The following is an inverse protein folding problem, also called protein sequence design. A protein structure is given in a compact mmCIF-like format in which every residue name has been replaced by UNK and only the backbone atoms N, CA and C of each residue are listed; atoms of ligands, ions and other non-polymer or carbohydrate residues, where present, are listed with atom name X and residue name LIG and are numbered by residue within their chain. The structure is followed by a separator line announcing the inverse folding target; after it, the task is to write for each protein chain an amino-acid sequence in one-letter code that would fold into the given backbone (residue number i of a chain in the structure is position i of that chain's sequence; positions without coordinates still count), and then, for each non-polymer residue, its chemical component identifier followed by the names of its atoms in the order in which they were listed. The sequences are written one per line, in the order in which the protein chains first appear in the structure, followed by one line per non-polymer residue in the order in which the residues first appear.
data_IF_719815318868
#
_entry.id   IF_719815318868
#
_cell.length_a   1.000
_cell.length_b   1.000
_cell.length_c   1.000
_cell.angle_alpha   90.00
_cell.angle_beta   90.00
_cell.angle_gamma   90.00
#
_symmetry.space_group_name_H-M   'P 1'
#
loop_
_entity.id
_entity.type
_entity.pdbx_description
1 polymer ?
#
# COMPACT_ATOMS: atom_id res chain seq x y z
N UNK A 1 15.81 -24.25 5.36
CA UNK A 1 13.92 -24.06 5.63
C UNK A 1 13.77 -23.70 4.65
N UNK A 2 12.68 -25.18 3.62
CA UNK A 2 12.20 -25.73 2.36
C UNK A 2 11.83 -24.25 1.69
N UNK A 3 11.51 -24.50 0.30
CA UNK A 3 11.04 -23.67 -0.40
C UNK A 3 9.48 -23.34 -0.67
N UNK A 4 8.59 -24.23 0.06
CA UNK A 4 7.10 -24.21 -0.07
C UNK A 4 7.19 -23.12 1.54
N UNK A 5 7.26 -23.38 2.32
CA UNK A 5 6.92 -22.55 3.59
C UNK A 5 7.56 -20.75 2.85
N UNK A 6 8.46 -20.54 2.37
CA UNK A 6 8.71 -18.84 1.93
C UNK A 6 7.71 -18.97 0.85
N UNK A 7 7.47 -19.46 0.05
CA UNK A 7 6.08 -19.20 -1.31
C UNK A 7 4.60 -18.97 -0.33
N UNK A 8 4.34 -19.82 0.92
CA UNK A 8 3.22 -19.84 1.34
C UNK A 8 3.08 -18.12 2.24
N UNK A 9 4.19 -18.05 2.92
CA UNK A 9 4.40 -16.76 3.05
C UNK A 9 4.67 -15.62 2.89
N UNK A 10 5.17 -15.50 1.14
CA UNK A 10 4.95 -15.01 0.00
C UNK A 10 3.38 -14.28 -0.40
N UNK A 11 2.84 -15.47 -0.34
CA UNK A 11 0.89 -15.48 -0.39
C UNK A 11 0.34 -14.77 0.65
N UNK A 12 0.56 -15.05 1.72
CA UNK A 12 -0.06 -14.60 3.16
C UNK A 12 0.07 -12.77 3.09
N UNK A 13 1.33 -12.47 3.07
CA UNK A 13 1.46 -10.96 3.21
C UNK A 13 1.14 -10.17 2.00
N UNK A 14 1.11 -11.16 0.27
CA UNK A 14 0.69 -10.61 -0.83
C UNK A 14 -0.88 -10.34 -0.19
N UNK A 15 -1.68 -11.44 0.42
CA UNK A 15 -2.87 -10.95 0.39
C UNK A 15 -3.50 -9.84 1.40
N UNK A 16 -2.15 -9.61 2.71
CA UNK A 16 -2.58 -8.73 3.33
C UNK A 16 -2.35 -7.40 2.72
N UNK A 17 -1.25 -7.43 1.87
CA UNK A 17 -1.18 -6.16 0.70
C UNK A 17 -2.26 -5.27 0.37
N UNK A 18 -2.96 -6.92 -0.11
CA UNK A 18 -4.36 -6.15 -1.37
C UNK A 18 -5.02 -5.63 -0.32
N UNK A 19 -5.80 -6.43 0.40
CA UNK A 19 -6.49 -5.96 1.56
C UNK A 19 -6.21 -4.48 1.98
N UNK A 20 -5.25 -4.24 2.28
CA UNK A 20 -4.25 -2.97 3.04
C UNK A 20 -4.48 -1.57 2.26
N UNK A 21 -3.90 -1.98 0.85
CA UNK A 21 -2.85 -1.22 0.01
C UNK A 21 -4.34 -0.93 -1.25
N UNK A 22 -5.80 -1.80 -1.19
CA UNK A 22 -6.22 -1.74 -2.29
C UNK A 22 -7.76 -1.72 -1.95
N UNK A 23 -7.96 -3.09 -1.34
CA UNK A 23 -9.58 -3.63 -0.53
C UNK A 23 -10.36 -2.18 0.27
N UNK A 24 -9.18 -1.98 1.00
CA UNK A 24 -9.63 -0.66 2.50
C UNK A 24 -10.05 0.53 1.92
N UNK A 25 -9.67 0.88 0.57
CA UNK A 25 -9.41 2.48 -0.01
C UNK A 25 -10.27 2.13 -0.53
N UNK A 26 -10.28 1.13 -1.51
CA UNK A 26 -11.52 1.05 -2.82
C UNK A 26 -13.11 0.89 -2.18
N UNK A 27 -13.06 0.28 -1.06
CA UNK A 27 -14.54 0.32 -0.07
C UNK A 27 -14.84 1.56 0.48
N UNK A 28 -14.09 2.59 0.65
CA UNK A 28 -13.96 3.46 1.54
C UNK A 28 -14.17 4.57 0.61
N UNK A 29 -13.98 4.75 -0.78
CA UNK A 29 -14.24 5.45 -1.49
C UNK A 29 -15.66 5.48 -2.22
N UNK A 30 -15.62 3.92 -2.64
CA UNK A 30 -16.95 3.46 -3.39
C UNK A 30 -18.23 4.07 -2.09
N UNK A 31 -18.26 3.86 -1.02
CA UNK A 31 -19.39 4.09 0.16
C UNK A 31 -19.11 5.44 0.25
N UNK A 32 -18.07 6.25 0.04
CA UNK A 32 -18.32 7.61 0.34
C UNK A 32 -18.89 8.36 -0.85
N UNK A 33 -19.11 7.48 -2.01
CA UNK A 33 -19.28 8.24 -3.51
C UNK A 33 -21.50 7.65 -2.67
N UNK A 34 -21.55 6.77 -2.48
CA UNK A 34 -23.07 6.36 -2.27
C UNK A 34 -23.72 6.99 -0.95
N UNK A 35 -23.18 7.92 0.22
CA UNK A 35 -23.69 8.13 1.51
C UNK A 35 -24.39 9.34 0.60
N UNK A 36 -25.65 9.19 1.63
CA UNK A 36 -27.01 10.35 0.89
C UNK A 36 -26.98 10.79 2.43
N UNK A 37 -26.59 12.33 2.33
CA UNK A 37 -27.23 12.91 3.54
C UNK A 37 -28.28 14.05 3.29
N UNK A 38 -29.37 13.60 4.36
CA UNK A 38 -30.25 14.22 4.54
C UNK A 38 -31.12 14.10 3.09
N UNK A 39 -31.49 13.07 2.37
CA UNK A 39 -32.21 13.22 0.99
C UNK A 39 -31.69 13.13 0.07
N UNK A 40 -30.39 14.14 0.16
CA UNK A 40 -29.98 14.43 -1.00
C UNK A 40 -28.52 13.14 -1.66
N UNK A 41 -28.66 13.13 -2.90
CA UNK A 41 -27.70 12.38 -3.34
C UNK A 41 -26.67 12.86 -3.62
N UNK A 42 -25.67 12.74 -2.60
CA UNK A 42 -24.03 13.16 -3.04
C UNK A 42 -23.72 12.35 -3.75
N UNK A 43 -23.25 13.25 -5.59
CA UNK A 43 -22.60 12.16 -6.36
C UNK A 43 -21.17 12.90 -6.18
N UNK A 44 -20.31 11.57 -6.20
CA UNK A 44 -18.90 12.26 -6.57
C UNK A 44 -18.54 12.70 -7.85
N UNK A 45 -17.99 13.35 -8.30
CA UNK A 45 -17.97 14.39 -10.03
C UNK A 45 -17.03 12.95 -10.52
N UNK A 46 -17.47 12.27 -11.50
CA UNK A 46 -17.13 10.56 -12.12
C UNK A 46 -16.25 10.62 -12.30
N UNK A 47 -15.47 11.77 -12.91
CA UNK A 47 -13.92 11.59 -13.16
C UNK A 47 -12.48 11.79 -11.91
N UNK A 48 -13.13 12.08 -10.95
CA UNK A 48 -12.32 12.52 -9.93
C UNK A 48 -12.16 10.96 -9.13
N UNK A 49 -13.36 10.39 -9.27
CA UNK A 49 -13.87 8.94 -8.52
C UNK A 49 -12.63 8.19 -9.45
N UNK A 50 -13.18 8.13 -10.37
CA UNK A 50 -12.39 6.99 -11.84
C UNK A 50 -10.45 7.26 -11.52
N UNK A 51 -10.51 8.40 -11.24
CA UNK A 51 -8.58 8.84 -11.35
C UNK A 51 -8.42 7.77 -9.75
N UNK A 52 -8.87 8.13 -9.01
CA UNK A 52 -8.51 7.57 -7.60
C UNK A 52 -8.52 6.56 -7.76
N UNK A 53 -9.44 6.00 -7.90
CA UNK A 53 -9.63 4.20 -8.08
C UNK A 53 -8.53 3.74 -9.05
N UNK A 54 -8.26 4.05 -10.16
CA UNK A 54 -7.30 3.97 -10.43
C UNK A 54 -6.30 3.82 -10.09
N UNK A 55 -5.78 4.96 -9.46
CA UNK A 55 -4.45 4.79 -8.79
C UNK A 55 -3.94 4.07 -7.56
N UNK A 56 -5.29 4.34 -7.27
CA UNK A 56 -5.37 2.92 -6.03
C UNK A 56 -5.20 1.64 -6.30
N UNK A 57 -5.87 1.17 -7.07
CA UNK A 57 -5.73 -0.33 -8.06
C UNK A 57 -3.97 -0.50 -8.47
N UNK A 58 -4.32 0.71 -9.45
CA UNK A 58 -2.61 0.01 -10.19
C UNK A 58 -1.41 0.35 -9.03
N UNK A 59 -1.42 1.12 -7.73
CA UNK A 59 0.03 0.85 -6.94
C UNK A 59 -0.64 -0.45 -6.11
N UNK A 60 -1.78 -0.46 -5.67
CA UNK A 60 -2.16 -1.87 -4.76
C UNK A 60 -1.96 -2.55 -5.09
N UNK A 61 -2.21 -2.86 -6.48
CA UNK A 61 -1.28 -4.01 -7.35
C UNK A 61 0.59 -4.42 -7.10
N UNK A 62 0.89 -3.33 -7.65
CA UNK A 62 2.66 -3.05 -7.34
C UNK A 62 3.21 -3.11 -6.36
N UNK A 63 2.38 -2.53 -5.23
CA UNK A 63 2.74 -2.93 -3.92
C UNK A 63 2.57 -4.22 -3.22
N UNK A 64 1.77 -4.70 -3.72
CA UNK A 64 1.32 -6.25 -3.39
C UNK A 64 1.92 -7.37 -3.88
N UNK A 65 2.43 -7.29 -5.41
CA UNK A 65 3.26 -7.95 -5.90
C UNK A 65 4.80 -8.40 -5.41
N UNK A 66 5.79 -6.66 -4.68
CA UNK A 66 6.50 -6.66 -4.57
C UNK A 66 6.31 -7.01 -3.38
N UNK A 67 5.26 -7.25 -2.31
CA UNK A 67 5.38 -7.89 -0.54
C UNK A 67 5.59 -9.54 -1.60
N UNK A 68 5.07 -9.85 -1.92
CA UNK A 68 4.97 -11.31 -2.51
C UNK A 68 6.55 -11.37 -2.77
N UNK A 69 7.32 -11.13 -3.65
CA UNK A 69 8.05 -11.61 -3.60
C UNK A 69 9.54 -10.71 -2.55
N UNK A 70 9.29 -10.21 -1.57
CA UNK A 70 9.77 -9.54 -0.48
C UNK A 70 9.85 -10.52 0.86
N UNK A 71 8.76 -11.19 0.76
CA UNK A 71 8.76 -12.41 1.83
C UNK A 71 8.02 -13.43 1.34
N UNK A 72 8.26 -13.99 0.24
CA UNK A 72 8.78 -15.06 -0.35
C UNK A 72 10.59 -15.14 -0.53
N UNK A 73 11.43 -14.01 -0.23
CA UNK A 73 12.66 -14.40 -0.37
C UNK A 73 13.41 -15.04 1.04
N UNK A 74 14.29 -15.55 0.24
CA UNK A 74 14.93 -16.29 2.06
C UNK A 74 15.82 -15.13 2.59
N UNK A 75 15.31 -15.16 4.21
CA UNK A 75 15.75 -14.32 5.28
C UNK A 75 17.19 -13.66 4.58
N UNK A 76 17.27 -12.51 4.58
CA UNK A 76 19.28 -11.32 4.18
C UNK A 76 19.33 -12.13 2.85
N UNK A 77 18.46 -12.18 1.87
CA UNK A 77 18.98 -12.62 -0.08
C UNK A 77 19.10 -10.96 0.11
N UNK A 78 19.85 -10.42 -1.28
CA UNK A 78 20.18 -9.27 -1.94
C UNK A 78 18.34 -8.99 -2.47
N UNK A 79 18.02 -10.06 -3.55
CA UNK A 79 16.35 -10.25 -3.48
C UNK A 79 15.79 -9.26 -2.99
N UNK A 80 15.94 -10.05 -1.51
CA UNK A 80 14.64 -9.49 -0.34
C UNK A 80 15.41 -7.51 -0.44
N UNK A 81 16.66 -7.25 0.28
CA UNK A 81 16.86 -5.99 -0.09
C UNK A 81 16.14 -4.98 -0.74
N UNK A 82 16.35 -5.67 -2.74
CA UNK A 82 16.23 -4.74 -3.44
C UNK A 82 14.47 -4.86 -3.50
N UNK A 83 13.37 -5.65 -3.19
CA UNK A 83 11.73 -5.78 -3.38
C UNK A 83 11.55 -5.10 -2.06
N UNK A 84 12.43 -4.63 -0.67
CA UNK A 84 12.51 -3.82 0.16
C UNK A 84 12.29 -2.24 -0.04
N UNK A 85 13.33 -2.10 -1.04
CA UNK A 85 13.31 -0.99 -1.11
C UNK A 85 12.53 -0.55 -2.53
N UNK A 86 12.75 -1.24 -2.97
CA UNK A 86 11.50 -1.37 -4.49
C UNK A 86 10.09 -0.67 -3.29
N UNK A 87 9.91 -2.19 -2.72
CA UNK A 87 8.74 -1.78 -1.63
C UNK A 87 8.49 0.06 -1.15
N UNK A 88 9.24 0.36 -0.60
CA UNK A 88 9.47 1.91 0.01
C UNK A 88 9.02 2.44 -1.23
N UNK A 89 9.83 2.93 -2.23
CA UNK A 89 9.67 3.52 -3.53
C UNK A 89 7.79 3.60 -3.67
N UNK A 90 7.54 2.84 -4.20
CA UNK A 90 5.70 2.06 -4.60
C UNK A 90 5.26 2.68 -3.26
N UNK A 91 5.65 2.93 -1.91
CA UNK A 91 4.49 3.37 -1.18
C UNK A 91 5.03 5.04 -0.59
N UNK A 92 5.88 5.59 -1.36
CA UNK A 92 6.13 7.03 -1.78
C UNK A 92 5.25 7.38 -2.73
N UNK A 93 5.75 6.82 -3.87
CA UNK A 93 5.04 7.16 -5.18
C UNK A 93 3.28 7.05 -4.76
N UNK A 94 2.74 5.72 -4.08
CA UNK A 94 1.50 6.07 -3.82
C UNK A 94 0.60 7.15 -2.56
N UNK A 95 1.53 7.72 -2.03
CA UNK A 95 1.22 8.46 -1.06
C UNK A 95 1.04 9.88 -2.35
N UNK A 96 2.15 9.76 -2.75
CA UNK A 96 2.51 11.21 -3.64
C UNK A 96 1.09 10.93 -5.12
N UNK A 97 1.06 10.13 -5.19
CA UNK A 97 -0.74 9.81 -6.54
C UNK A 97 -1.92 10.40 -5.42
N UNK A 98 -2.05 10.38 -4.18
CA UNK A 98 -3.06 10.80 -3.31
C UNK A 98 -3.38 12.62 -3.43
N UNK A 99 -1.92 12.87 -3.66
CA UNK A 99 -1.93 14.44 -3.84
C UNK A 99 -2.60 14.79 -5.01
N UNK A 100 -1.47 14.34 -6.20
CA UNK A 100 -1.97 14.44 -7.28
C UNK A 100 -3.21 14.62 -7.52
N UNK A 101 -3.90 13.08 -7.26
CA UNK A 101 -5.44 13.49 -7.40
C UNK A 101 -6.55 14.05 -7.71
N UNK A 102 -6.23 15.16 -6.87
CA UNK A 102 -7.13 16.02 -6.99
C UNK A 102 -7.75 15.30 -5.63
N UNK A 103 -7.78 14.63 -4.63
CA UNK A 103 -8.47 14.36 -3.44
C UNK A 103 -8.72 14.60 -2.53
N UNK A 104 -8.19 16.21 -2.09
CA UNK A 104 -8.37 17.25 -1.46
C UNK A 104 -9.18 17.57 -0.81
N UNK A 105 -10.34 18.14 -1.95
CA UNK A 105 -11.05 18.59 -2.04
C UNK A 105 -12.27 17.64 -3.10
N UNK A 106 -13.69 17.33 -2.30
CA UNK A 106 -14.50 15.83 -3.36
C UNK A 106 -15.30 17.63 -3.08
N UNK A 107 -15.92 17.72 -4.77
CA UNK A 107 -17.12 18.70 -5.25
C UNK A 107 -18.10 17.25 -5.60
N UNK A 108 -18.96 17.78 -4.32
CA UNK A 108 -20.60 17.13 -4.88
C UNK A 108 -21.29 17.63 -5.50
N UNK A 109 -22.14 17.68 -6.50
CA UNK A 109 -23.51 17.95 -7.19
C UNK A 109 -24.59 17.80 -6.16
N UNK A 110 -24.93 18.96 -5.79
CA UNK A 110 -26.67 18.44 -5.50
C UNK A 110 -28.13 18.28 -6.40
N UNK A 111 -28.04 17.13 -6.86
CA UNK A 111 -29.37 17.02 -7.49
C UNK A 111 -30.01 16.88 -6.96
N UNK A 112 -31.35 17.83 -6.61
CA UNK A 112 -32.56 17.43 -6.32
C UNK A 112 -33.64 17.14 -7.50
N UNK A 113 -34.01 15.62 -7.60
CA UNK A 113 -35.35 15.23 -8.44
C UNK A 113 -35.46 15.80 -9.68
N UNK A 114 -34.25 16.04 -10.55
CA UNK A 114 -34.44 17.05 -12.06
C UNK A 114 -33.81 17.46 -11.85
N UNK A 115 -33.63 19.12 -10.69
CA UNK A 115 -32.54 20.19 -10.87
C UNK A 115 -31.66 20.15 -10.19
N UNK A 116 -30.52 20.99 -10.30
CA UNK A 116 -29.00 21.27 -10.02
C UNK A 116 -29.52 22.31 -8.57
N UNK A 117 -29.30 22.36 -7.45
CA UNK A 117 -29.28 23.31 -6.67
C UNK A 117 -27.85 24.06 -6.07
N UNK A 118 -26.76 23.55 -6.59
CA UNK A 118 -25.39 23.77 -6.19
C UNK A 118 -24.45 22.63 -5.77
N UNK A 119 -23.10 22.92 -5.29
CA UNK A 119 -22.30 22.05 -4.83
C UNK A 119 -21.96 22.05 -3.64
N UNK A 120 -22.02 21.01 -2.81
CA UNK A 120 -21.56 20.66 -1.80
C UNK A 120 -20.24 20.42 -1.64
N UNK A 121 -19.38 20.97 -1.12
CA UNK A 121 -17.52 20.98 -1.36
C UNK A 121 -17.49 20.17 0.46
N UNK A 122 -16.77 18.80 0.27
CA UNK A 122 -16.47 18.04 1.47
C UNK A 122 -15.06 18.17 1.37
N UNK A 123 -14.21 18.75 2.47
CA UNK A 123 -13.22 19.04 2.46
C UNK A 123 -12.48 17.41 3.15
N UNK A 124 -12.22 16.41 2.39
CA UNK A 124 -11.38 15.59 3.07
C UNK A 124 -9.81 15.22 3.16
N UNK A 125 -9.53 16.83 2.89
CA UNK A 125 -7.86 16.58 4.06
C UNK A 125 -7.63 16.57 4.60
N UNK A 126 -8.00 16.07 5.49
CA UNK A 126 -7.76 15.48 6.94
C UNK A 126 -7.56 14.37 7.09
N UNK A 127 -8.71 13.60 6.43
CA UNK A 127 -8.95 11.79 5.91
C UNK A 127 -7.74 11.39 5.19
N UNK A 128 -7.34 12.13 4.16
CA UNK A 128 -6.08 11.51 3.32
C UNK A 128 -4.73 11.95 4.04
N UNK A 129 -4.49 13.05 5.03
CA UNK A 129 -3.88 13.15 5.17
C UNK A 129 -2.91 12.06 6.57
N UNK A 130 -4.25 12.11 7.60
CA UNK A 130 -4.65 10.79 8.29
C UNK A 130 -3.78 9.69 7.78
N UNK A 131 -4.32 8.94 6.21
CA UNK A 131 -4.02 7.91 5.72
C UNK A 131 -2.26 8.32 5.10
N UNK A 132 -2.10 9.36 4.68
CA UNK A 132 -1.00 9.61 4.41
C UNK A 132 0.46 9.27 5.56
N UNK A 133 -0.13 9.85 6.58
CA UNK A 133 1.03 9.58 8.11
C UNK A 133 1.03 8.05 8.57
N UNK A 134 -0.05 7.16 8.20
CA UNK A 134 0.02 5.78 8.26
C UNK A 134 0.90 5.52 7.18
N UNK A 135 0.84 5.37 5.96
CA UNK A 135 1.38 4.77 4.85
C UNK A 135 3.31 5.33 5.00
N UNK A 136 3.63 6.79 5.80
CA UNK A 136 4.42 7.01 6.39
C UNK A 136 5.58 6.80 7.27
N UNK A 137 4.42 6.30 8.16
CA UNK A 137 5.21 5.30 9.32
C UNK A 137 5.12 3.88 8.79
N UNK A 138 4.80 3.65 7.77
CA UNK A 138 5.20 2.21 7.02
C UNK A 138 6.36 2.05 6.49
N UNK A 139 6.69 3.29 5.72
CA UNK A 139 7.91 3.60 5.10
C UNK A 139 8.76 3.90 6.03
N UNK A 140 8.59 4.13 7.32
CA UNK A 140 9.92 4.18 8.49
C UNK A 140 10.21 2.53 9.00
N UNK A 141 9.25 1.98 8.90
CA UNK A 141 9.69 1.07 9.59
C UNK A 141 10.11 -0.03 8.58
N UNK A 142 9.66 0.09 7.28
CA UNK A 142 10.94 -0.61 6.04
C UNK A 142 12.39 0.19 5.77
N UNK A 143 12.21 1.12 6.50
CA UNK A 143 13.38 1.99 5.83
C UNK A 143 14.30 1.89 7.19
N UNK A 144 14.19 1.28 8.35
CA UNK A 144 14.43 0.66 9.77
C UNK A 144 14.98 -0.98 9.09
N UNK A 145 14.24 -1.64 8.79
CA UNK A 145 14.48 -2.92 8.31
C UNK A 145 15.25 -3.28 7.47
N UNK A 146 15.33 -2.27 6.21
CA UNK A 146 16.33 -2.33 4.97
C UNK A 146 17.42 -1.92 5.53
N UNK A 147 17.60 -0.80 6.85
CA UNK A 147 18.82 -0.57 7.26
C UNK A 147 19.57 -1.47 8.31
N UNK A 148 18.98 -2.27 9.00
CA UNK A 148 19.25 -3.66 9.29
C UNK A 148 19.40 -4.55 8.81
N UNK A 149 18.94 -4.81 7.30
CA UNK A 149 19.33 -5.77 6.58
C UNK A 149 20.98 -5.23 5.83
N UNK A 150 21.23 -4.09 5.73
CA UNK A 150 22.07 -3.62 5.45
C UNK A 150 23.57 -3.47 6.03
N UNK A 151 23.12 -3.51 7.41
CA UNK A 151 24.03 -3.51 8.64
C UNK A 151 24.92 -4.72 8.73
N UNK A 152 23.37 -6.09 9.10
CA UNK A 152 23.53 -7.09 9.69
C UNK A 152 24.30 -8.21 8.41
N UNK A 153 23.97 -7.95 7.28
CA UNK A 153 24.33 -9.28 6.30
C UNK A 153 25.32 -9.67 6.74
N UNK A 154 26.69 -9.32 6.62
CA UNK A 154 28.11 -9.69 6.21
C UNK A 154 28.10 -10.87 7.59
N UNK A 155 27.42 -10.27 9.49
CA UNK A 155 27.87 -11.13 10.25
C UNK A 155 27.33 -12.47 10.40
N UNK A 156 25.98 -12.40 9.47
CA UNK A 156 24.78 -13.70 9.66
C UNK A 156 25.41 -14.01 7.90
N UNK A 157 26.05 -13.99 7.15
CA UNK A 157 26.64 -14.99 6.21
C UNK A 157 27.77 -15.73 6.83
N UNK A 158 28.19 -14.89 7.51
CA UNK A 158 29.68 -15.92 8.21
C UNK A 158 28.72 -17.01 9.42
N UNK A 159 27.73 -16.50 9.76
CA UNK A 159 26.95 -17.72 10.38
C UNK A 159 26.39 -18.04 9.65
N UNK A 160 26.22 -18.44 8.76
CA UNK A 160 25.73 -19.53 7.57
C UNK A 160 26.62 -20.80 7.24
N UNK A 161 28.00 -20.02 6.83
CA UNK A 161 28.90 -20.73 6.36
C UNK A 161 29.34 -21.60 7.57
N UNK A 162 29.60 -20.96 8.08
CA UNK A 162 30.11 -21.96 9.58
C UNK A 162 29.25 -23.55 10.40
N UNK A 163 27.65 -22.97 9.85
CA UNK A 163 27.02 -24.21 10.11
C UNK A 163 26.71 -25.07 8.88
N UNK A 164 27.08 -24.97 7.98
CA UNK A 164 27.55 -25.72 6.75
C UNK A 164 28.36 -26.38 7.02
N UNK A 165 29.70 -25.79 7.32
CA UNK A 165 31.11 -26.22 7.31
C UNK A 165 31.01 -27.45 8.52
N UNK A 166 30.00 -27.12 9.67
CA UNK A 166 29.86 -28.08 11.04
C UNK A 166 28.89 -29.06 11.00
N UNK A 167 27.88 -29.05 9.36
CA UNK A 167 27.41 -30.35 8.98
C UNK A 167 28.10 -31.06 8.19
N UNK A 168 28.89 -30.96 7.17
CA UNK A 168 29.62 -32.02 6.34
C UNK A 168 30.50 -32.42 7.48
N UNK A 169 30.32 -32.41 8.21
CA UNK A 169 31.83 -32.90 9.61
C UNK A 169 30.89 -34.16 10.26
N UNK A 170 29.64 -34.25 10.42
CA UNK A 170 29.25 -35.40 11.50
C UNK A 170 28.62 -36.11 10.17
#
# INVERSE_FOLDING_TARGET
MGWFPNILKGIIYMGVYITTTMVVPFLTFTWIKEIQVLGVAIVLEQLEYERIIFWISAFGLLISACAFFNYSSPKQSIRKGTFALIQILLNCLYIWSYKFSGATEVKFEIVFEITNVGFIAINVRNMVMLYMGVYFLTILLKGYDFVDFVINRDKIRQKRYKITEGADVS
#
